data_IF_397526899041
#
_entry.id   IF_397526899041
#
_cell.length_a   1.000
_cell.length_b   1.000
_cell.length_c   1.000
_cell.angle_alpha   90.00
_cell.angle_beta   90.00
_cell.angle_gamma   90.00
#
_symmetry.space_group_name_H-M   'P 1'
#
loop_
_entity.id
_entity.type
_entity.pdbx_description
1 polymer ?
#
# COMPACT_ATOMS: atom_id res chain seq x y z
N UNK A 1 10.67 1.00 -3.49
CA UNK A 1 9.23 1.39 -2.82
C UNK A 1 8.42 0.00 -2.70
N UNK A 2 8.46 -1.08 -3.13
CA UNK A 2 7.79 -2.69 -2.94
C UNK A 2 8.49 -2.86 -1.46
N UNK A 3 9.49 -2.83 -0.92
CA UNK A 3 9.86 -2.89 0.59
C UNK A 3 9.09 -2.06 1.17
N UNK A 4 8.91 -0.72 1.62
CA UNK A 4 8.27 0.26 2.58
C UNK A 4 6.54 -0.17 2.07
N UNK A 5 6.59 -0.57 0.67
CA UNK A 5 5.07 -1.19 0.97
C UNK A 5 5.31 -2.32 1.61
N UNK A 6 5.68 -2.75 1.73
CA UNK A 6 5.65 -4.66 2.28
C UNK A 6 5.64 -4.38 3.66
N UNK A 7 6.59 -3.40 4.29
CA UNK A 7 6.78 -2.97 5.27
C UNK A 7 5.61 -2.46 6.17
N UNK A 8 4.83 -1.44 5.34
CA UNK A 8 3.40 -0.89 6.20
C UNK A 8 2.39 -2.14 5.55
N UNK A 9 2.27 -3.10 5.05
CA UNK A 9 1.38 -4.10 4.68
C UNK A 9 1.95 -5.29 6.09
N UNK A 10 2.52 -4.99 6.64
CA UNK A 10 3.65 -6.46 7.65
C UNK A 10 3.43 -5.83 9.40
N UNK A 11 2.92 -3.76 9.34
CA UNK A 11 2.77 -3.77 10.28
C UNK A 11 1.31 -3.69 10.54
N UNK A 12 0.41 -4.07 9.59
CA UNK A 12 -0.95 -4.36 9.90
C UNK A 12 -1.70 -5.76 9.38
N UNK A 13 -0.85 -6.57 8.96
CA UNK A 13 -1.38 -7.98 8.31
C UNK A 13 -0.49 -9.00 8.65
N UNK A 14 -0.43 -9.96 9.33
CA UNK A 14 -0.31 -11.18 9.27
C UNK A 14 -0.03 -12.01 7.83
N UNK A 15 0.85 -12.40 7.07
CA UNK A 15 0.95 -12.85 5.79
C UNK A 15 1.24 -14.07 6.13
N UNK A 16 0.16 -14.78 5.06
CA UNK A 16 0.20 -16.36 4.56
C UNK A 16 1.12 -16.85 3.50
N UNK A 17 2.32 -16.00 3.22
CA UNK A 17 2.84 -15.96 2.08
C UNK A 17 4.33 -15.42 2.38
N UNK A 18 5.58 -15.92 1.94
CA UNK A 18 7.10 -15.41 2.04
C UNK A 18 6.97 -13.58 1.75
N UNK A 19 7.88 -13.24 2.08
CA UNK A 19 8.73 -12.13 1.72
C UNK A 19 8.88 -11.81 0.14
N UNK A 20 9.96 -13.22 0.21
CA UNK A 20 9.68 -13.20 -1.92
C UNK A 20 8.44 -13.19 -2.55
N UNK A 21 7.30 -13.91 -2.06
CA UNK A 21 6.06 -13.81 -3.04
C UNK A 21 5.27 -12.88 -2.88
N UNK A 22 5.54 -12.21 -1.59
CA UNK A 22 4.74 -10.57 -1.26
C UNK A 22 5.57 -9.75 -1.97
N UNK A 23 6.20 -9.76 -2.24
CA UNK A 23 7.51 -8.78 -3.27
C UNK A 23 7.12 -9.23 -4.54
N UNK A 24 7.22 -9.93 -5.24
CA UNK A 24 6.48 -10.74 -6.41
C UNK A 24 4.83 -9.63 -6.55
N UNK A 25 4.66 -9.71 -5.29
CA UNK A 25 2.74 -9.80 -6.13
C UNK A 25 3.22 -7.88 -5.64
N UNK A 26 3.29 -7.30 -5.62
CA UNK A 26 3.79 -5.56 -5.10
C UNK A 26 4.66 -5.12 -6.47
N UNK A 27 5.56 -6.41 -7.15
CA UNK A 27 6.50 -5.82 -8.49
C UNK A 27 4.92 -5.75 -9.50
N UNK A 28 4.31 -6.89 -9.49
CA UNK A 28 2.88 -6.84 -10.32
C UNK A 28 1.70 -5.41 -10.36
N UNK A 29 2.06 -4.58 -10.89
CA UNK A 29 0.96 -3.46 -10.98
C UNK A 29 -0.54 -3.81 -10.89
N UNK A 30 -0.62 -4.93 -11.29
CA UNK A 30 -2.36 -5.62 -11.45
C UNK A 30 -2.62 -6.20 -10.49
N UNK A 31 -1.72 -6.39 -9.98
CA UNK A 31 -2.15 -7.26 -8.28
C UNK A 31 -3.13 -6.30 -7.41
N UNK A 32 -4.28 -6.87 -7.05
CA UNK A 32 -5.28 -6.35 -6.10
C UNK A 32 -4.93 -5.97 -4.48
N UNK A 33 -4.79 -5.41 -3.95
CA UNK A 33 -4.00 -5.69 -2.42
C UNK A 33 -5.06 -6.26 -1.88
N UNK A 34 -6.81 -5.78 -1.88
CA UNK A 34 -7.97 -5.90 -1.15
C UNK A 34 -7.47 -7.87 -1.03
N UNK A 35 -7.31 -8.35 -2.05
CA UNK A 35 -7.55 -9.60 -2.51
C UNK A 35 -5.99 -10.42 -1.78
N UNK A 36 -5.06 -10.07 -2.27
CA UNK A 36 -3.84 -10.89 -2.08
C UNK A 36 -3.23 -10.39 -1.00
N UNK A 37 -3.74 -9.45 0.24
CA UNK A 37 -3.08 -9.33 1.13
C UNK A 37 -3.76 -8.84 2.31
N UNK A 38 -5.17 -9.47 1.79
CA UNK A 38 -6.86 -9.41 2.97
C UNK A 38 -6.79 -7.83 3.51
N UNK A 39 -6.39 -7.18 2.61
CA UNK A 39 -6.68 -5.31 2.88
C UNK A 39 -8.64 -5.50 2.90
N UNK A 40 -9.25 -5.85 4.16
CA UNK A 40 -10.18 -5.22 3.91
C UNK A 40 -10.79 -3.73 4.69
N UNK A 41 -11.91 -3.22 4.78
CA UNK A 41 -11.83 -1.64 5.22
C UNK A 41 -11.17 -1.30 6.69
N UNK A 42 -11.55 -2.02 7.27
CA UNK A 42 -10.36 -1.71 8.74
C UNK A 42 -9.29 -1.47 8.06
N UNK A 43 -8.73 -2.52 7.79
CA UNK A 43 -7.55 -2.87 7.53
C UNK A 43 -6.74 -1.55 6.45
N UNK A 44 -7.63 -0.91 5.78
CA UNK A 44 -6.89 -0.32 4.56
C UNK A 44 -7.26 1.20 5.20
N UNK A 45 -7.38 1.46 6.48
CA UNK A 45 -7.93 2.44 7.11
C UNK A 45 -6.07 2.92 7.47
N UNK A 46 -5.96 1.42 8.24
CA UNK A 46 -4.78 1.62 9.29
C UNK A 46 -3.75 1.72 8.08
N UNK A 47 -3.69 0.75 6.89
CA UNK A 47 -2.65 0.82 5.95
C UNK A 47 -1.94 2.35 5.48
N UNK A 48 -3.58 2.91 5.22
CA UNK A 48 -2.97 5.02 4.83
C UNK A 48 -2.13 4.69 5.84
N UNK A 49 -3.00 5.15 7.11
CA UNK A 49 -1.93 5.50 8.38
C UNK A 49 0.01 4.48 8.29
N UNK A 50 -0.16 3.73 7.88
CA UNK A 50 1.11 3.08 7.92
C UNK A 50 1.91 3.65 7.10
N UNK A 51 1.47 3.87 5.84
CA UNK A 51 1.65 4.09 4.51
C UNK A 51 2.35 5.94 4.50
N UNK A 52 1.94 6.60 5.66
CA UNK A 52 1.97 8.03 5.96
C UNK A 52 3.49 7.79 6.94
N UNK A 53 3.37 6.90 7.72
CA UNK A 53 4.75 6.55 8.54
C UNK A 53 5.98 6.18 8.17
N UNK A 54 5.81 5.12 6.96
CA UNK A 54 6.95 4.54 6.06
C UNK A 54 7.54 5.43 5.36
N UNK A 55 6.80 6.08 4.27
CA UNK A 55 7.14 7.18 3.49
C UNK A 55 7.54 8.76 4.29
N UNK A 56 7.20 8.34 5.29
CA UNK A 56 6.75 10.03 5.74
C UNK A 56 6.33 10.95 5.07
N UNK A 57 5.25 10.88 4.81
CA UNK A 57 4.37 11.47 3.79
C UNK A 57 2.83 12.06 4.11
N UNK A 58 2.14 12.98 4.21
CA UNK A 58 0.71 13.43 4.63
C UNK A 58 -0.46 13.08 3.50
N UNK A 59 -1.43 12.00 3.60
CA UNK A 59 -1.91 11.18 2.65
C UNK A 59 -3.39 12.19 3.08
N UNK A 60 -4.28 12.57 1.49
CA UNK A 60 -5.70 12.95 2.02
C UNK A 60 -6.49 11.86 1.84
N UNK A 61 -7.35 11.21 2.94
CA UNK A 61 -8.21 10.31 2.99
C UNK A 61 -8.97 9.99 1.45
N UNK A 62 -9.81 11.23 1.04
CA UNK A 62 -10.61 11.44 -0.08
C UNK A 62 -9.35 10.73 -1.17
N UNK A 63 -7.86 11.04 -1.63
CA UNK A 63 -7.64 10.96 -2.72
C UNK A 63 -7.14 8.79 -2.08
N UNK A 64 -7.39 8.25 -1.13
CA UNK A 64 -7.52 6.88 -0.98
C UNK A 64 -8.74 6.07 -0.83
N UNK A 65 -9.32 6.20 -2.46
CA UNK A 65 -10.34 5.63 -2.14
C UNK A 65 -10.21 3.97 -2.34
N UNK A 66 -11.01 3.45 -3.02
CA UNK A 66 -11.63 1.50 -3.23
C UNK A 66 -10.58 1.36 -4.49
N UNK A 67 -10.16 2.06 -5.50
CA UNK A 67 -9.86 2.07 -6.66
C UNK A 67 -8.63 1.82 -6.55
N UNK A 68 -7.77 2.19 -5.40
CA UNK A 68 -6.41 2.70 -5.29
C UNK A 68 -5.82 1.24 -5.04
N UNK A 69 -6.54 0.73 -4.22
CA UNK A 69 -6.20 -0.86 -3.59
C UNK A 69 -6.21 -1.95 -4.45
N UNK A 70 -7.28 -1.77 -5.25
CA UNK A 70 -7.48 -2.89 -6.55
C UNK A 70 -6.71 -2.57 -7.69
N UNK A 71 -5.49 -2.03 -7.43
CA UNK A 71 -4.34 -2.84 -8.57
C UNK A 71 -3.48 -1.81 -7.67
N UNK A 72 -1.75 -2.54 -7.51
CA UNK A 72 -0.80 -2.02 -7.22
C UNK A 72 0.23 -0.19 -7.97
N UNK A 73 -0.12 -0.71 -8.99
CA UNK A 73 0.04 0.67 -10.12
C UNK A 73 -0.50 1.94 -9.43
N UNK A 74 -2.20 1.47 -9.39
CA UNK A 74 -2.79 3.08 -8.73
C UNK A 74 -1.88 3.27 -7.80
N UNK A 75 -2.16 2.48 -6.83
CA UNK A 75 -1.35 3.14 -5.36
C UNK A 75 0.22 3.77 -5.17
N UNK A 76 0.86 2.80 -6.10
CA UNK A 76 2.25 3.45 -6.26
C UNK A 76 2.21 4.81 -6.88
N UNK A 77 1.84 4.96 -8.23
CA UNK A 77 1.47 6.24 -8.43
C UNK A 77 0.46 7.35 -7.71
N UNK A 78 -0.26 7.14 -6.42
CA UNK A 78 -0.15 7.89 -5.61
C UNK A 78 0.66 8.53 -5.05
N UNK A 79 0.84 7.25 -4.44
CA UNK A 79 2.37 7.78 -3.20
C UNK A 79 2.98 8.55 -3.78
N UNK A 80 3.83 8.48 -5.08
CA UNK A 80 4.79 9.42 -6.02
C UNK A 80 3.75 10.67 -5.73
N UNK A 81 3.09 10.95 -5.79
CA UNK A 81 2.58 12.37 -6.47
C UNK A 81 2.88 12.94 -4.90
N UNK A 82 2.33 12.03 -3.38
CA UNK A 82 2.89 13.05 -2.41
C UNK A 82 4.14 13.05 -2.11
N UNK A 83 4.97 12.33 -2.61
CA UNK A 83 6.33 12.28 -2.21
C UNK A 83 6.98 13.52 -2.68
N UNK A 84 6.85 13.50 -4.37
CA UNK A 84 6.82 14.81 -5.26
C UNK A 84 6.30 15.65 -4.64
N UNK A 85 5.36 16.36 -3.50
CA UNK A 85 5.02 17.53 -2.86
C UNK A 85 5.71 17.40 -1.76
N UNK A 86 6.35 16.56 -1.29
CA UNK A 86 7.48 16.80 -0.03
C UNK A 86 8.62 17.90 -0.37
N UNK A 87 8.55 19.07 -0.36
CA UNK A 87 9.72 19.60 -0.81
C UNK A 87 10.23 21.04 0.15
#
# INVERSE_FOLDING_TARGET
>A
MERKLLEAIKNIADLNMTEDEALKLLENNNTNLMTEFGLDSLLRVQFIIELEEVFDIEVDMEDMDLEIFSNVGSLKNTICKYLDEVD
#
